data_IF_919250878180
#
_entry.id   IF_919250878180
#
_cell.length_a   1.000
_cell.length_b   1.000
_cell.length_c   1.000
_cell.angle_alpha   90.00
_cell.angle_beta   90.00
_cell.angle_gamma   90.00
#
_symmetry.space_group_name_H-M   'P 1'
#
loop_
_entity.id
_entity.type
_entity.pdbx_description
1 polymer ?
#
# COMPACT_ATOMS: atom_id res chain seq x y z
N UNK A 1 25.12 12.43 37.31
CA UNK A 1 23.48 12.17 36.70
C UNK A 1 23.08 12.12 35.35
N UNK A 2 22.98 11.53 34.71
CA UNK A 2 22.40 11.40 33.77
C UNK A 2 21.39 12.70 33.62
N UNK A 3 21.60 13.74 32.33
CA UNK A 3 20.76 15.05 32.51
C UNK A 3 20.77 15.17 30.65
N UNK A 4 19.22 15.51 30.77
CA UNK A 4 18.61 15.66 29.15
C UNK A 4 18.49 17.31 29.47
N UNK A 5 19.01 17.69 28.69
CA UNK A 5 19.37 19.58 28.65
C UNK A 5 17.23 20.25 28.54
N UNK A 6 17.18 21.31 29.38
CA UNK A 6 16.11 21.83 28.80
C UNK A 6 15.63 22.13 27.51
N UNK A 7 16.70 22.28 26.75
CA UNK A 7 16.86 22.63 25.57
C UNK A 7 16.09 21.70 24.33
N UNK A 8 16.47 20.64 25.13
CA UNK A 8 16.20 19.38 23.96
C UNK A 8 14.63 19.15 24.90
N UNK A 9 14.14 19.60 25.83
CA UNK A 9 12.97 18.81 26.57
C UNK A 9 11.72 19.71 25.92
N UNK A 10 12.13 20.77 25.79
CA UNK A 10 11.87 21.72 24.98
C UNK A 10 10.46 21.74 23.64
N UNK A 11 11.43 20.48 23.14
CA UNK A 11 11.00 19.71 21.77
C UNK A 11 9.98 18.62 21.79
N UNK A 12 9.71 18.38 22.44
CA UNK A 12 8.92 17.11 22.78
C UNK A 12 8.25 17.65 24.66
N UNK A 13 7.29 18.52 24.39
CA UNK A 13 6.89 18.79 26.12
C UNK A 13 6.10 18.20 26.57
N UNK A 14 6.46 17.12 27.39
CA UNK A 14 5.65 15.81 27.96
C UNK A 14 5.72 14.80 27.06
N UNK A 15 6.01 14.54 26.22
CA UNK A 15 6.13 13.45 25.08
C UNK A 15 6.65 12.50 25.53
N UNK A 16 6.90 11.15 24.81
CA UNK A 16 7.23 10.23 25.00
C UNK A 16 8.57 10.22 24.84
N UNK A 17 8.96 10.88 23.85
CA UNK A 17 10.52 10.97 23.52
C UNK A 17 11.22 11.45 24.69
N UNK A 18 11.17 12.48 25.68
CA UNK A 18 12.04 13.00 26.40
C UNK A 18 11.86 11.24 27.74
N UNK A 19 10.68 11.06 28.07
CA UNK A 19 10.92 9.94 29.01
C UNK A 19 11.41 8.60 28.70
N UNK A 20 11.42 8.15 27.45
CA UNK A 20 12.03 6.92 26.62
C UNK A 20 13.91 8.07 27.40
N UNK A 21 13.96 8.61 26.04
CA UNK A 21 15.30 9.40 26.14
C UNK A 21 16.11 9.48 27.77
N UNK A 22 15.41 10.12 29.06
CA UNK A 22 15.48 10.27 29.87
C UNK A 22 16.10 8.75 30.91
N UNK A 23 15.00 7.80 30.98
CA UNK A 23 15.68 6.17 31.62
C UNK A 23 16.68 5.78 30.76
N UNK A 24 16.65 6.10 28.93
CA UNK A 24 18.09 5.38 28.54
C UNK A 24 19.53 6.16 29.11
N UNK A 25 19.58 7.48 28.73
CA UNK A 25 20.23 7.89 29.35
C UNK A 25 21.06 7.49 30.86
N UNK A 26 20.17 7.40 31.71
CA UNK A 26 19.97 7.24 33.44
C UNK A 26 20.99 5.55 33.04
N UNK A 27 20.47 4.43 32.62
CA UNK A 27 20.49 3.52 32.33
C UNK A 27 22.08 3.32 31.85
N UNK A 28 22.27 4.14 30.79
CA UNK A 28 23.85 4.00 30.26
C UNK A 28 24.80 5.10 31.40
N UNK A 29 24.24 5.47 31.97
CA UNK A 29 25.28 6.41 32.89
C UNK A 29 25.66 7.84 32.36
N UNK A 30 24.65 8.21 30.69
CA UNK A 30 25.43 9.02 29.51
C UNK A 30 24.33 10.29 29.71
N UNK A 31 25.05 11.25 29.36
CA UNK A 31 24.62 12.76 29.21
C UNK A 31 24.36 13.21 27.95
N UNK A 32 23.23 13.60 27.32
CA UNK A 32 22.79 14.16 25.72
C UNK A 32 23.15 15.66 26.23
N UNK A 33 24.51 16.20 25.19
CA UNK A 33 24.16 17.70 24.45
C UNK A 33 23.27 17.55 23.42
N UNK A 34 22.99 18.86 23.21
CA UNK A 34 22.71 19.57 21.77
C UNK A 34 23.94 19.58 20.69
N UNK A 35 23.05 19.21 19.00
CA UNK A 35 24.04 19.34 18.25
C UNK A 35 25.18 18.33 18.23
N UNK A 36 26.12 18.09 17.21
CA UNK A 36 27.36 18.00 17.48
C UNK A 36 27.73 16.78 18.30
N UNK A 37 27.78 17.48 19.75
CA UNK A 37 28.44 16.85 20.72
C UNK A 37 27.61 15.66 21.07
N UNK A 38 25.74 16.12 21.09
CA UNK A 38 24.87 14.93 21.53
C UNK A 38 25.27 13.50 20.25
N UNK A 39 25.10 13.74 18.91
CA UNK A 39 25.55 12.71 17.93
C UNK A 39 26.52 12.06 18.03
N UNK A 40 27.49 12.75 18.50
CA UNK A 40 28.95 11.64 19.04
C UNK A 40 29.00 10.89 20.07
N UNK A 41 28.07 11.55 21.21
CA UNK A 41 27.88 10.80 22.34
C UNK A 41 27.03 9.40 21.59
N UNK A 42 25.65 9.89 20.96
CA UNK A 42 25.01 8.18 20.68
C UNK A 42 25.36 7.37 19.66
N UNK A 43 26.27 8.37 18.71
CA UNK A 43 27.38 6.76 17.97
C UNK A 43 28.04 6.61 18.81
N UNK A 44 28.81 6.73 19.74
CA UNK A 44 29.25 6.04 20.82
C UNK A 44 29.20 4.86 21.35
N UNK A 45 27.41 5.24 21.74
CA UNK A 45 26.42 4.29 22.48
C UNK A 45 26.32 3.29 21.51
N UNK A 46 26.00 3.43 20.47
CA UNK A 46 25.27 2.55 19.40
C UNK A 46 26.34 1.62 19.03
N UNK A 47 28.46 2.62 19.01
CA UNK A 47 29.25 1.14 18.55
C UNK A 47 30.04 0.32 20.21
N UNK A 48 29.02 0.96 21.24
CA UNK A 48 29.60 0.38 22.56
C UNK A 48 28.35 -0.97 22.64
N UNK A 49 27.21 -0.64 22.00
CA UNK A 49 26.14 -1.75 22.05
C UNK A 49 26.17 -2.77 21.13
N UNK A 50 26.91 -2.18 19.60
CA UNK A 50 26.87 -3.50 18.61
C UNK A 50 28.17 -4.06 18.94
N UNK A 51 28.88 -3.88 19.93
CA UNK A 51 30.47 -5.04 20.01
C UNK A 51 29.81 -5.72 21.25
N UNK A 52 29.25 -5.50 22.25
CA UNK A 52 28.37 -6.38 23.27
C UNK A 52 27.68 -7.49 23.01
N UNK A 53 27.22 -7.86 21.57
CA UNK A 53 26.97 -9.06 21.20
C UNK A 53 26.56 -10.06 22.20
N UNK A 54 24.74 -9.47 22.21
CA UNK A 54 23.80 -11.10 22.66
C UNK A 54 22.60 -11.06 22.30
N UNK A 55 22.21 -10.01 21.56
CA UNK A 55 21.32 -9.61 20.99
C UNK A 55 20.00 -9.56 21.75
N UNK A 56 20.32 -9.39 22.76
CA UNK A 56 19.03 -9.16 23.94
C UNK A 56 18.73 -7.15 24.38
N UNK A 57 17.86 -7.08 24.04
CA UNK A 57 17.69 -5.97 24.74
C UNK A 57 17.99 -4.87 23.15
N UNK A 58 17.85 -4.93 22.20
CA UNK A 58 17.86 -4.55 21.03
C UNK A 58 17.05 -3.44 20.97
N UNK A 59 15.58 -4.12 21.05
CA UNK A 59 14.29 -3.04 21.25
C UNK A 59 14.54 -1.73 22.03
N UNK A 60 14.63 -2.33 23.41
CA UNK A 60 14.82 -1.36 24.35
C UNK A 60 16.18 -0.30 23.98
N UNK A 61 17.38 -0.70 23.62
CA UNK A 61 17.88 0.23 22.98
C UNK A 61 17.45 1.40 22.02
N UNK A 62 16.41 0.31 20.54
CA UNK A 62 16.58 1.20 20.04
C UNK A 62 15.57 2.19 20.33
N UNK A 63 14.43 2.10 21.29
CA UNK A 63 13.91 3.14 21.73
C UNK A 63 13.96 4.34 22.49
N UNK A 64 15.39 3.76 23.05
CA UNK A 64 16.01 4.78 24.28
C UNK A 64 16.77 5.72 23.05
N UNK A 65 18.20 5.14 22.33
CA UNK A 65 18.74 5.72 21.00
C UNK A 65 17.74 6.53 20.19
N UNK A 66 16.75 5.89 19.68
CA UNK A 66 15.81 6.45 18.91
C UNK A 66 15.17 7.52 19.35
N UNK A 67 14.94 7.53 20.67
CA UNK A 67 14.20 8.92 21.18
C UNK A 67 15.49 9.68 21.07
N UNK A 68 16.52 9.79 21.96
CA UNK A 68 17.71 10.68 21.88
C UNK A 68 18.08 11.39 20.76
N UNK A 69 17.94 10.66 19.44
CA UNK A 69 17.67 10.86 17.99
C UNK A 69 16.79 11.75 17.69
N UNK A 70 15.58 11.64 18.10
CA UNK A 70 14.68 12.35 17.81
C UNK A 70 14.72 13.39 18.30
N UNK A 71 14.99 13.69 19.46
CA UNK A 71 15.37 14.56 20.32
C UNK A 71 16.15 15.93 19.53
N UNK A 72 17.33 15.36 19.31
CA UNK A 72 18.42 15.74 18.50
C UNK A 72 18.07 16.77 17.28
N UNK A 73 17.03 15.65 16.02
CA UNK A 73 17.06 15.98 14.77
C UNK A 73 15.72 17.69 15.24
N UNK A 74 14.52 16.99 16.29
CA UNK A 74 13.99 17.98 16.33
C UNK A 74 14.37 19.31 16.80
N UNK A 75 15.55 19.48 17.92
CA UNK A 75 15.85 20.37 17.80
C UNK A 75 16.95 21.08 16.89
N UNK A 76 17.62 20.50 16.02
CA UNK A 76 18.55 20.84 15.27
C UNK A 76 17.57 21.43 14.07
N UNK A 77 16.75 20.72 13.50
CA UNK A 77 16.10 21.20 12.02
C UNK A 77 14.81 22.12 13.02
N UNK A 78 14.90 22.77 14.23
CA UNK A 78 13.50 23.45 14.58
C UNK A 78 12.42 22.42 14.31
N UNK A 79 12.28 20.98 14.34
CA UNK A 79 11.15 20.41 14.20
C UNK A 79 10.20 19.70 15.36
N UNK A 80 8.98 18.96 15.07
CA UNK A 80 7.96 19.07 15.75
C UNK A 80 8.08 17.16 15.94
N UNK A 81 7.76 16.95 16.76
CA UNK A 81 7.80 15.49 17.11
C UNK A 81 6.03 15.09 17.03
N UNK A 82 5.95 14.30 16.91
CA UNK A 82 4.64 13.62 16.29
C UNK A 82 4.12 11.94 16.72
N UNK A 83 3.20 11.66 17.05
CA UNK A 83 2.83 10.64 17.48
C UNK A 83 1.34 10.07 16.83
N UNK A 84 1.24 8.87 15.80
CA UNK A 84 -0.21 8.01 14.76
C UNK A 84 -0.06 6.93 15.70
N UNK A 85 -1.34 6.32 16.41
CA UNK A 85 -1.18 4.77 16.26
C UNK A 85 0.10 4.43 16.56
N UNK A 86 0.73 5.12 17.88
CA UNK A 86 1.83 4.20 18.29
C UNK A 86 3.31 4.28 17.89
N UNK A 87 3.13 4.80 16.36
CA UNK A 87 4.43 5.24 15.72
C UNK A 87 4.21 6.83 15.98
N UNK A 88 5.88 6.93 15.97
CA UNK A 88 6.30 8.50 16.14
C UNK A 88 7.33 8.87 15.72
N UNK A 89 7.23 10.12 15.14
CA UNK A 89 8.51 11.03 14.06
C UNK A 89 8.62 11.74 14.20
N UNK A 90 9.38 12.86 13.83
CA UNK A 90 10.17 13.75 13.74
C UNK A 90 9.57 14.86 12.59
N UNK A 91 8.71 15.65 12.51
CA UNK A 91 8.51 16.42 11.42
C UNK A 91 9.46 17.65 11.40
N UNK A 92 10.18 17.32 10.08
CA UNK A 92 11.21 18.42 9.65
C UNK A 92 11.40 19.31 8.68
N UNK A 93 12.19 20.51 8.79
CA UNK A 93 11.45 21.03 7.36
C UNK A 93 10.13 21.66 7.18
N UNK A 94 9.89 21.86 5.81
CA UNK A 94 8.57 21.92 5.55
C UNK A 94 7.71 20.98 5.33
N UNK A 95 8.04 19.81 4.72
CA UNK A 95 7.53 18.94 4.31
C UNK A 95 8.28 17.53 4.59
N UNK A 96 9.55 17.49 5.43
CA UNK A 96 10.56 16.16 5.76
C UNK A 96 9.37 15.52 7.00
N UNK A 97 9.91 14.45 6.83
CA UNK A 97 9.72 13.49 8.21
C UNK A 97 10.82 12.23 8.16
N UNK A 98 11.08 12.37 9.68
CA UNK A 98 11.94 11.25 9.99
C UNK A 98 11.49 10.22 11.49
N UNK A 99 12.18 8.94 10.59
CA UNK A 99 11.94 7.92 12.23
C UNK A 99 12.97 7.36 12.41
N UNK A 100 13.41 8.39 13.53
CA UNK A 100 14.49 8.17 14.47
C UNK A 100 14.79 6.78 14.79
N UNK A 101 13.72 5.86 14.90
CA UNK A 101 13.84 4.61 15.38
C UNK A 101 14.52 3.36 14.42
N UNK A 102 13.83 3.80 13.39
CA UNK A 102 14.55 2.52 12.18
C UNK A 102 15.94 2.98 11.47
N UNK A 103 16.44 4.72 11.68
CA UNK A 103 17.85 5.04 11.73
C UNK A 103 18.41 4.24 12.61
N UNK A 104 18.12 4.57 14.05
CA UNK A 104 18.73 3.34 14.56
C UNK A 104 18.89 1.92 14.85
N UNK A 105 17.94 1.49 14.14
CA UNK A 105 17.89 -0.01 14.07
C UNK A 105 18.54 -0.49 13.11
N UNK A 106 18.64 -0.14 11.85
CA UNK A 106 19.28 -0.26 10.90
C UNK A 106 21.04 0.17 10.52
N UNK A 107 20.96 1.16 11.34
CA UNK A 107 22.54 1.10 11.90
C UNK A 107 23.08 0.29 12.92
N UNK A 108 22.24 -0.42 13.53
CA UNK A 108 22.79 -1.96 14.97
C UNK A 108 22.84 -2.86 13.71
N UNK A 109 22.07 -2.68 12.70
CA UNK A 109 21.85 -4.17 12.19
C UNK A 109 23.34 -3.91 10.65
N UNK A 110 24.30 -3.01 10.80
CA UNK A 110 25.02 -2.79 9.63
C UNK A 110 26.81 -3.45 10.10
N UNK A 111 27.16 -3.71 9.23
CA UNK A 111 28.78 -4.21 9.31
C UNK A 111 29.45 -3.15 10.25
N UNK A 112 29.37 -1.59 9.89
CA UNK A 112 29.93 -0.65 10.05
C UNK A 112 28.87 0.21 10.53
N UNK A 113 28.15 0.34 12.00
CA UNK A 113 27.08 1.44 13.01
C UNK A 113 27.42 2.22 12.69
N UNK A 114 29.09 2.83 12.61
CA UNK A 114 28.92 4.39 12.77
C UNK A 114 29.23 5.11 11.64
N UNK A 115 29.25 4.16 10.28
CA UNK A 115 29.41 4.74 8.81
C UNK A 115 27.85 4.98 8.40
N UNK A 116 26.93 4.02 8.85
CA UNK A 116 25.30 3.76 8.73
C UNK A 116 24.90 4.75 9.15
N UNK A 117 25.23 5.45 10.39
CA UNK A 117 24.43 6.32 11.35
C UNK A 117 25.19 7.62 10.91
N UNK A 118 26.06 7.75 10.57
CA UNK A 118 26.43 8.96 9.41
C UNK A 118 25.58 9.26 8.09
N UNK A 119 25.46 8.16 7.66
CA UNK A 119 24.13 8.25 6.04
C UNK A 119 23.63 8.40 6.27
N UNK A 120 22.33 7.75 7.79
CA UNK A 120 21.13 8.21 8.02
C UNK A 120 21.24 9.56 8.21
N UNK A 121 22.19 10.63 9.00
CA UNK A 121 21.91 11.88 9.59
C UNK A 121 22.07 12.70 8.21
N UNK A 122 23.00 12.13 7.12
CA UNK A 122 22.86 12.55 5.63
C UNK A 122 21.54 12.75 5.31
N UNK A 123 20.58 11.45 5.12
CA UNK A 123 19.63 11.35 4.60
C UNK A 123 18.44 12.17 5.72
N UNK A 124 18.72 11.93 7.00
CA UNK A 124 17.90 13.06 7.72
C UNK A 124 18.03 14.79 7.08
N UNK A 125 18.99 14.69 7.33
CA UNK A 125 19.45 16.57 6.52
C UNK A 125 18.74 16.70 5.49
N UNK A 126 18.92 15.83 4.17
CA UNK A 126 18.37 16.09 3.18
C UNK A 126 16.66 16.06 2.76
N UNK A 127 15.82 14.81 3.79
CA UNK A 127 14.68 15.61 4.43
C UNK A 127 14.62 16.80 4.86
N UNK A 128 15.37 17.35 5.67
CA UNK A 128 15.12 18.60 6.32
C UNK A 128 15.30 19.79 5.48
N UNK A 129 15.48 19.59 4.16
CA UNK A 129 15.87 20.19 2.92
C UNK A 129 14.86 19.78 1.54
N UNK A 130 14.76 18.89 2.15
CA UNK A 130 13.38 18.86 1.32
C UNK A 130 13.91 18.10 -0.03
N UNK A 131 15.13 17.64 0.06
CA UNK A 131 15.60 16.87 -1.17
C UNK A 131 15.51 15.24 -0.59
N UNK A 132 15.04 14.79 0.53
CA UNK A 132 14.47 13.74 0.99
C UNK A 132 13.32 12.92 -0.32
N UNK A 133 13.76 11.66 -0.07
CA UNK A 133 12.38 10.88 -0.59
C UNK A 133 10.99 11.26 -0.30
N UNK A 134 10.48 11.20 1.01
CA UNK A 134 9.39 11.89 1.53
C UNK A 134 9.18 13.29 1.33
N UNK A 135 9.80 14.28 1.68
CA UNK A 135 9.35 15.48 1.11
C UNK A 135 9.55 15.50 -0.40
N UNK A 136 10.22 15.05 -1.10
CA UNK A 136 9.73 15.25 -2.56
C UNK A 136 8.82 14.57 -3.22
N UNK A 137 8.37 13.50 -2.50
CA UNK A 137 6.86 13.04 -2.86
C UNK A 137 5.86 13.79 -2.54
N UNK A 138 6.06 14.32 -1.27
CA UNK A 138 4.88 15.70 -0.92
C UNK A 138 4.65 16.56 -1.99
N UNK A 139 5.99 17.54 -1.72
CA UNK A 139 5.86 18.59 -2.73
C UNK A 139 6.15 17.74 -4.07
N UNK A 140 5.92 17.19 -4.66
CA UNK A 140 5.38 16.59 -6.26
C UNK A 140 4.19 16.49 -6.03
N UNK A 141 3.00 15.56 -5.07
CA UNK A 141 2.26 15.82 -5.31
C UNK A 141 1.15 16.91 -5.42
N UNK A 142 1.75 17.85 -4.12
CA UNK A 142 0.95 19.36 -3.85
C UNK A 142 1.22 20.06 -5.18
N UNK A 143 2.55 19.96 -6.19
CA UNK A 143 2.56 20.15 -7.03
C UNK A 143 1.61 20.13 -8.32
N UNK A 144 1.20 18.87 -8.08
CA UNK A 144 0.21 18.33 -8.72
C UNK A 144 -1.34 18.78 -8.88
N UNK A 145 -1.99 18.74 -7.30
CA UNK A 145 -2.78 19.40 -7.01
C UNK A 145 -3.14 20.54 -7.65
N UNK A 146 -1.92 21.38 -7.69
CA UNK A 146 -2.13 23.23 -8.04
C UNK A 146 -2.04 22.81 -9.37
N UNK A 147 -1.05 22.45 -10.25
CA UNK A 147 -1.21 22.36 -11.97
C UNK A 147 -2.43 21.88 -12.40
N UNK A 148 -3.05 21.28 -11.93
CA UNK A 148 -4.84 20.67 -12.38
C UNK A 148 -6.12 21.00 -11.42
N UNK A 149 -5.68 22.40 -10.69
CA UNK A 149 -6.82 22.80 -10.23
C UNK A 149 -7.76 21.77 -9.28
N UNK A 150 -7.03 21.00 -8.47
CA UNK A 150 -7.75 20.14 -7.59
C UNK A 150 -8.18 21.19 -6.14
N UNK A 151 -9.36 20.81 -6.14
CA UNK A 151 -10.06 21.81 -5.20
C UNK A 151 -9.31 21.74 -3.57
N UNK A 152 -9.34 20.63 -3.25
CA UNK A 152 -8.58 19.66 -2.36
C UNK A 152 -7.05 20.30 -1.70
N UNK A 153 -7.21 20.59 -0.48
CA UNK A 153 -5.78 20.98 -0.47
C UNK A 153 -5.27 19.69 0.75
N UNK A 154 -3.98 19.73 0.81
CA UNK A 154 -3.46 18.84 2.44
C UNK A 154 -3.66 19.39 3.47
N UNK A 155 -4.21 18.74 4.49
CA UNK A 155 -4.80 19.18 5.12
C UNK A 155 -3.90 18.59 6.49
N UNK A 156 -4.05 17.36 6.41
CA UNK A 156 -2.75 16.63 7.52
C UNK A 156 -1.69 16.06 6.99
N UNK A 157 -0.30 15.47 7.42
CA UNK A 157 -0.01 14.36 7.20
C UNK A 157 1.08 13.59 8.03
N UNK A 158 1.39 12.15 8.11
CA UNK A 158 2.11 11.52 8.69
C UNK A 158 2.87 10.65 7.54
N UNK A 159 4.03 10.78 7.85
CA UNK A 159 5.10 10.51 6.35
C UNK A 159 4.55 10.66 5.18
N UNK A 160 4.10 9.61 4.48
CA UNK A 160 3.85 9.40 3.19
C UNK A 160 2.15 9.02 3.43
N UNK A 161 1.86 9.20 4.61
CA UNK A 161 0.23 8.95 4.08
C UNK A 161 -0.24 10.59 4.23
N UNK A 162 -1.29 11.12 3.25
CA UNK A 162 -1.84 12.45 3.66
C UNK A 162 -3.25 12.49 3.43
N UNK A 163 -3.58 13.30 4.35
CA UNK A 163 -5.30 13.38 4.17
C UNK A 163 -5.79 14.90 4.03
N UNK A 164 -6.43 15.11 2.93
CA UNK A 164 -7.05 16.62 2.52
C UNK A 164 -8.18 17.17 3.20
N UNK A 165 -8.22 18.06 2.82
CA UNK A 165 -9.25 19.10 3.49
C UNK A 165 -10.81 18.26 3.67
N UNK A 166 -10.94 17.51 2.86
CA UNK A 166 -12.57 16.60 2.46
C UNK A 166 -12.34 15.43 3.16
N UNK A 167 -11.65 15.03 3.49
CA UNK A 167 -11.07 14.12 4.68
C UNK A 167 -10.82 12.95 4.04
N UNK A 168 -10.70 12.70 2.42
CA UNK A 168 -9.70 11.79 1.81
C UNK A 168 -8.33 11.45 1.93
N UNK A 169 -8.26 9.99 2.01
CA UNK A 169 -6.75 9.59 2.33
C UNK A 169 -5.85 9.05 1.49
N UNK A 170 -4.59 9.66 1.20
CA UNK A 170 -3.98 9.12 0.09
C UNK A 170 -2.38 8.57 0.45
N UNK A 171 -1.78 7.40 -0.14
CA UNK A 171 -0.99 6.88 0.24
C UNK A 171 0.25 7.68 -0.23
N UNK A 172 1.35 7.95 -0.72
CA UNK A 172 2.54 8.55 -1.78
C UNK A 172 3.50 7.36 -2.00
N UNK A 173 3.49 6.65 -1.18
CA UNK A 173 4.74 5.15 -0.82
C UNK A 173 4.80 5.23 -2.36
N UNK A 174 4.57 5.01 -3.07
CA UNK A 174 4.90 4.93 -4.73
C UNK A 174 5.93 5.90 -5.40
N UNK A 175 4.94 7.11 -5.01
CA UNK A 175 5.66 8.14 -5.53
C UNK A 175 7.25 8.32 -5.15
N UNK A 176 7.32 8.37 -3.77
CA UNK A 176 8.37 8.20 -3.23
C UNK A 176 9.39 7.21 -4.07
N UNK A 177 9.05 5.88 -3.94
CA UNK A 177 9.96 4.84 -4.96
C UNK A 177 9.90 5.30 -6.00
N UNK A 178 9.18 5.76 -6.71
CA UNK A 178 9.95 5.68 -8.25
C UNK A 178 10.54 7.52 -8.70
N UNK A 179 11.05 7.25 -8.31
CA UNK A 179 12.11 8.58 -8.88
C UNK A 179 11.73 9.57 -9.96
N UNK A 180 11.82 8.76 -10.99
CA UNK A 180 11.97 9.10 -12.49
C UNK A 180 10.24 9.02 -12.48
N UNK A 181 9.19 8.44 -12.40
CA UNK A 181 7.63 8.06 -12.78
C UNK A 181 7.12 8.97 -11.74
N UNK A 182 7.70 9.20 -10.47
CA UNK A 182 6.83 9.49 -9.29
C UNK A 182 6.00 11.05 -9.91
N UNK A 183 6.40 11.95 -10.72
CA UNK A 183 5.99 13.14 -11.14
C UNK A 183 4.35 12.81 -11.74
N UNK A 184 4.80 11.88 -12.54
CA UNK A 184 3.35 10.22 -13.21
C UNK A 184 2.77 10.36 -12.52
N UNK A 185 2.89 9.54 -11.32
CA UNK A 185 2.37 8.94 -10.48
C UNK A 185 1.53 9.45 -9.62
N UNK A 186 1.71 10.84 -9.28
CA UNK A 186 1.34 11.80 -8.68
C UNK A 186 0.59 12.70 -9.62
N UNK A 187 0.59 12.93 -10.54
CA UNK A 187 -0.68 13.78 -11.25
C UNK A 187 -1.39 12.96 -11.49
N UNK A 188 -1.40 11.56 -11.50
CA UNK A 188 -2.61 10.52 -12.16
C UNK A 188 -3.80 10.43 -10.56
N UNK A 189 -2.64 10.66 -9.33
CA UNK A 189 -3.18 10.38 -8.05
C UNK A 189 -4.20 11.99 -7.83
N UNK A 190 -3.43 12.99 -8.12
CA UNK A 190 -4.44 14.39 -8.42
C UNK A 190 -5.02 14.25 -9.30
N UNK A 191 -5.44 13.67 -10.47
CA UNK A 191 -6.54 13.92 -11.37
C UNK A 191 -7.72 12.91 -11.11
N UNK A 192 -7.24 11.48 -10.56
CA UNK A 192 -8.57 11.23 -9.64
C UNK A 192 -9.33 11.74 -8.60
N UNK A 193 -8.97 13.17 -8.03
CA UNK A 193 -9.62 13.70 -7.08
C UNK A 193 -9.81 14.70 -7.49
N UNK A 194 -9.83 15.70 -9.34
CA UNK A 194 -10.53 16.33 -9.74
C UNK A 194 -12.28 15.94 -9.50
N UNK A 195 -12.84 17.43 -9.16
CA UNK A 195 -14.48 16.86 -9.37
C UNK A 195 -14.98 16.79 -10.14
N UNK A 196 -15.41 15.40 -10.80
CA UNK A 196 -15.51 15.05 -11.94
C UNK A 196 -16.96 15.61 -12.95
N UNK A 197 -17.16 15.81 -13.98
CA UNK A 197 -18.34 15.86 -14.87
C UNK A 197 -19.29 14.47 -14.27
N UNK A 198 -18.61 13.48 -14.03
CA UNK A 198 -19.56 12.41 -13.71
C UNK A 198 -19.90 12.13 -12.41
N UNK A 199 -19.50 12.91 -11.42
CA UNK A 199 -19.92 13.09 -9.71
C UNK A 199 -21.43 13.61 -9.77
N UNK A 200 -21.74 13.92 -11.09
CA UNK A 200 -22.95 14.46 -11.10
C UNK A 200 -24.17 13.27 -12.23
N UNK A 201 -23.43 12.28 -12.21
CA UNK A 201 -23.87 11.48 -12.79
C UNK A 201 -24.71 10.68 -12.10
N UNK A 202 -26.25 10.95 -12.51
CA UNK A 202 -27.01 9.81 -11.49
C UNK A 202 -26.63 8.36 -11.34
N UNK A 203 -26.69 8.21 -10.35
CA UNK A 203 -27.12 6.48 -9.90
C UNK A 203 -27.10 5.57 -11.50
N UNK A 204 -28.45 5.76 -11.98
CA UNK A 204 -29.04 5.39 -12.99
C UNK A 204 -27.69 5.57 -14.12
N UNK A 205 -26.96 6.78 -14.75
CA UNK A 205 -26.08 6.96 -15.76
C UNK A 205 -24.91 5.93 -15.22
N UNK A 206 -24.55 6.17 -13.77
CA UNK A 206 -23.54 5.34 -13.23
C UNK A 206 -23.86 4.14 -13.50
N UNK A 207 -25.15 3.36 -13.41
CA UNK A 207 -25.58 1.82 -13.66
C UNK A 207 -25.73 1.31 -14.85
N UNK A 208 -25.37 2.83 -16.14
CA UNK A 208 -24.76 1.77 -17.55
C UNK A 208 -23.53 1.11 -18.02
N UNK A 209 -22.49 1.75 -17.45
CA UNK A 209 -21.41 1.57 -17.22
C UNK A 209 -20.77 0.17 -16.09
N UNK A 210 -21.31 -0.03 -15.29
CA UNK A 210 -21.37 -1.10 -14.19
C UNK A 210 -20.66 -2.49 -14.56
N UNK A 211 -19.51 -2.72 -14.35
CA UNK A 211 -18.84 -4.17 -14.98
C UNK A 211 -18.17 -5.21 -13.46
N UNK A 212 -18.16 -6.02 -13.61
CA UNK A 212 -17.78 -7.39 -12.88
C UNK A 212 -16.18 -7.04 -12.43
N UNK A 213 -15.58 -7.01 -11.57
CA UNK A 213 -14.38 -6.72 -11.24
C UNK A 213 -14.18 -8.19 -10.29
N UNK A 214 -13.08 -9.12 -10.51
CA UNK A 214 -12.54 -10.07 -9.42
C UNK A 214 -11.20 -9.76 -8.49
N UNK A 215 -11.51 -9.52 -7.39
CA UNK A 215 -10.26 -8.99 -6.53
C UNK A 215 -10.00 -10.44 -5.55
N UNK A 216 -8.30 -9.85 -4.93
CA UNK A 216 -7.95 -11.17 -4.09
C UNK A 216 -8.02 -10.62 -2.82
N UNK A 217 -7.80 -11.70 -1.58
CA UNK A 217 -8.00 -10.71 -0.29
C UNK A 217 -6.87 -9.86 0.02
N UNK A 218 -5.08 -9.84 -0.58
CA UNK A 218 -4.01 -9.04 -0.64
C UNK A 218 -5.02 -7.48 -0.31
N UNK A 219 -6.05 -7.24 -1.54
CA UNK A 219 -6.75 -6.37 -1.79
C UNK A 219 -7.20 -5.44 -1.06
N UNK A 220 -8.12 -5.99 -0.21
CA UNK A 220 -9.14 -6.31 0.60
C UNK A 220 -8.40 -5.62 1.81
N UNK A 221 -7.44 -6.55 2.43
CA UNK A 221 -6.33 -6.29 3.73
C UNK A 221 -5.67 -4.85 3.70
N UNK A 222 -5.27 -4.75 2.83
CA UNK A 222 -4.92 -3.33 2.00
C UNK A 222 -5.48 -1.94 2.18
N UNK A 223 -7.32 -2.12 2.13
CA UNK A 223 -7.70 -0.70 2.34
C UNK A 223 -8.26 -1.32 3.94
N UNK A 224 -7.92 -2.21 4.64
CA UNK A 224 -8.18 -2.27 6.21
C UNK A 224 -10.08 -2.19 6.46
N UNK A 225 -10.12 -1.00 6.85
CA UNK A 225 -11.65 -0.91 7.43
C UNK A 225 -12.28 -0.28 6.23
N UNK A 226 -11.43 0.25 5.10
CA UNK A 226 -12.50 0.94 3.73
C UNK A 226 -12.69 -0.22 2.64
N UNK A 227 -12.19 -1.76 3.58
CA UNK A 227 -12.87 -2.58 2.77
C UNK A 227 -14.50 -2.88 2.28
N UNK A 228 -14.79 -2.95 3.88
CA UNK A 228 -16.33 -2.92 4.01
C UNK A 228 -16.99 -1.76 3.55
N UNK A 229 -17.07 -0.39 2.92
CA UNK A 229 -17.62 0.58 2.24
C UNK A 229 -17.73 -0.41 0.74
N UNK A 230 -16.88 -0.98 0.40
CA UNK A 230 -17.36 -1.63 -1.00
C UNK A 230 -18.04 -2.59 -1.42
N UNK A 231 -18.97 -2.77 -2.61
CA UNK A 231 -19.96 -3.22 -2.82
C UNK A 231 -19.39 -4.85 -3.47
N UNK A 232 -18.57 -5.36 -2.57
CA UNK A 232 -18.00 -6.47 -2.79
C UNK A 232 -18.84 -7.88 -1.95
N UNK A 233 -18.53 -8.89 -2.90
CA UNK A 233 -19.06 -10.30 -2.00
C UNK A 233 -18.05 -11.46 -2.45
N UNK A 234 -17.75 -12.61 -1.25
CA UNK A 234 -16.95 -13.55 -1.73
C UNK A 234 -17.51 -14.53 -2.50
N UNK A 235 -16.84 -14.70 -3.42
CA UNK A 235 -17.64 -15.82 -4.69
C UNK A 235 -16.59 -17.07 -4.30
N UNK A 236 -15.13 -17.27 -3.97
CA UNK A 236 -14.20 -18.38 -3.36
C UNK A 236 -13.46 -18.32 -2.45
N UNK A 237 -12.58 -18.97 -1.85
CA UNK A 237 -11.27 -18.70 -1.06
C UNK A 237 -9.88 -17.87 -1.81
N UNK A 238 -10.05 -16.69 -1.46
CA UNK A 238 -9.22 -15.96 -2.15
C UNK A 238 -9.69 -14.93 -3.02
N UNK A 239 -10.90 -15.33 -3.44
CA UNK A 239 -11.21 -14.16 -4.21
C UNK A 239 -12.70 -13.98 -4.22
N UNK A 240 -13.08 -12.45 -4.33
CA UNK A 240 -14.08 -11.82 -4.27
C UNK A 240 -14.78 -11.26 -5.52
N UNK A 241 -15.83 -10.90 -5.71
CA UNK A 241 -16.58 -9.84 -6.77
C UNK A 241 -16.76 -8.97 -6.44
N UNK A 242 -16.40 -7.64 -6.91
CA UNK A 242 -16.58 -6.41 -6.99
C UNK A 242 -17.51 -5.44 -7.63
N UNK A 243 -18.09 -4.63 -7.95
CA UNK A 243 -18.52 -3.86 -8.73
C UNK A 243 -17.61 -2.68 -9.09
N UNK A 244 -17.61 -2.41 -10.51
CA UNK A 244 -16.78 -1.03 -11.16
C UNK A 244 -17.68 -0.80 -11.95
N UNK A 245 -17.55 0.84 -12.30
CA UNK A 245 -18.29 2.00 -12.86
C UNK A 245 -17.28 2.07 -13.64
N UNK A 246 -16.97 2.07 -14.79
CA UNK A 246 -16.05 2.77 -15.74
C UNK A 246 -16.38 3.86 -16.65
N UNK A 247 -15.56 5.48 -16.57
CA UNK A 247 -15.50 6.61 -16.68
C UNK A 247 -14.40 6.60 -17.65
N UNK A 248 -14.50 6.54 -19.06
CA UNK A 248 -13.56 6.38 -20.12
C UNK A 248 -12.48 5.64 -19.84
N UNK A 249 -11.31 6.34 -19.74
CA UNK A 249 -9.99 5.09 -19.22
C UNK A 249 -9.79 5.07 -18.01
N UNK A 250 -10.50 5.64 -16.87
CA UNK A 250 -10.69 5.49 -15.66
C UNK A 250 -11.97 4.00 -15.46
N UNK A 251 -11.91 3.89 -13.74
CA UNK A 251 -12.82 3.02 -12.97
C UNK A 251 -12.44 3.26 -11.85
N UNK A 252 -13.57 2.75 -10.62
CA UNK A 252 -13.68 2.82 -9.74
C UNK A 252 -14.56 1.80 -9.32
N UNK A 253 -14.70 1.32 -7.86
CA UNK A 253 -15.51 0.45 -7.32
C UNK A 253 -16.76 1.16 -6.69
N UNK A 254 -17.75 0.67 -6.66
CA UNK A 254 -18.90 1.12 -6.36
C UNK A 254 -18.70 1.04 -4.50
N UNK A 255 -19.56 1.94 -3.74
CA UNK A 255 -19.45 1.47 -2.52
C UNK A 255 -20.78 0.62 -2.14
N UNK A 256 -20.86 0.60 -0.72
CA UNK A 256 -22.21 -0.14 -0.21
C UNK A 256 -23.48 0.85 -0.48
N UNK A 257 -23.09 1.77 0.47
CA UNK A 257 -23.60 3.28 0.61
C UNK A 257 -24.27 3.92 -0.70
N UNK A 258 -23.88 3.83 -2.12
CA UNK A 258 -24.23 4.40 -3.49
C UNK A 258 -25.63 3.47 -3.80
N UNK A 259 -25.03 2.13 -3.39
CA UNK A 259 -26.20 1.20 -3.73
C UNK A 259 -27.55 1.41 -2.83
N UNK A 260 -27.30 1.35 -1.73
CA UNK A 260 -28.29 1.82 -0.49
C UNK A 260 -29.53 3.00 -0.85
N UNK A 261 -28.40 3.96 -1.15
CA UNK A 261 -28.79 5.32 -1.60
C UNK A 261 -29.56 5.27 -2.98
N UNK A 262 -29.16 4.37 -4.08
CA UNK A 262 -29.89 4.13 -5.00
C UNK A 262 -31.07 3.05 -4.91
N UNK A 263 -31.49 2.94 -3.63
CA UNK A 263 -32.68 1.84 -3.64
C UNK A 263 -32.19 0.31 -4.51
N UNK A 264 -30.92 -0.16 -4.76
CA UNK A 264 -30.56 -1.15 -5.98
C UNK A 264 -29.88 -2.48 -5.00
N UNK A 265 -30.30 -3.82 -5.10
CA UNK A 265 -29.64 -4.58 -3.90
C UNK A 265 -28.43 -5.31 -4.77
N UNK A 266 -27.22 -5.04 -4.16
CA UNK A 266 -26.18 -6.02 -4.81
C UNK A 266 -26.14 -6.57 -5.90
N UNK A 267 -27.21 -8.18 -5.66
CA UNK A 267 -27.11 -9.21 -6.40
C UNK A 267 -27.70 -8.90 -7.72
N UNK A 268 -28.75 -7.79 -7.95
CA UNK A 268 -29.66 -7.29 -8.97
C UNK A 268 -28.13 -6.29 -10.25
N UNK A 269 -27.68 -5.48 -9.27
CA UNK A 269 -26.65 -4.91 -10.23
C UNK A 269 -25.27 -6.04 -10.96
N UNK A 270 -25.06 -6.44 -9.74
CA UNK A 270 -24.20 -7.66 -10.45
C UNK A 270 -24.81 -8.64 -11.48
N UNK A 271 -26.06 -9.26 -11.79
CA UNK A 271 -26.80 -9.56 -12.27
C UNK A 271 -26.60 -9.00 -13.91
N UNK A 272 -26.55 -7.61 -13.63
CA UNK A 272 -26.93 -6.88 -14.82
C UNK A 272 -25.40 -6.71 -15.34
N UNK A 273 -24.73 -6.41 -14.43
CA UNK A 273 -23.15 -6.42 -14.42
C UNK A 273 -22.35 -7.37 -15.58
N UNK A 274 -22.99 -8.39 -15.59
CA UNK A 274 -22.78 -10.16 -15.28
C UNK A 274 -23.28 -10.06 -16.95
N UNK A 275 -24.59 -9.69 -17.40
CA UNK A 275 -24.72 -9.80 -18.91
C UNK A 275 -24.16 -8.62 -19.78
N UNK A 276 -23.14 -7.91 -19.08
CA UNK A 276 -22.57 -7.19 -19.91
C UNK A 276 -21.48 -7.28 -20.23
N UNK A 277 -20.22 -8.26 -18.65
CA UNK A 277 -19.13 -8.99 -19.18
C UNK A 277 -19.77 -10.09 -20.33
N UNK A 278 -20.58 -10.62 -19.93
CA UNK A 278 -20.70 -11.73 -21.11
C UNK A 278 -20.81 -10.98 -22.60
N UNK A 279 -21.54 -10.05 -23.15
CA UNK A 279 -21.67 -9.25 -24.07
C UNK A 279 -20.26 -9.37 -24.56
N UNK A 280 -19.48 -9.01 -23.71
CA UNK A 280 -18.20 -8.34 -23.94
C UNK A 280 -17.31 -9.62 -24.18
N UNK A 281 -17.95 -10.93 -24.08
CA UNK A 281 -17.07 -12.19 -24.27
C UNK A 281 -17.38 -12.80 -25.07
N UNK A 282 -18.20 -12.65 -26.16
CA UNK A 282 -18.41 -13.51 -27.60
C UNK A 282 -17.42 -13.72 -28.28
N UNK A 283 -16.57 -12.63 -28.33
CA UNK A 283 -15.51 -13.23 -29.36
C UNK A 283 -14.01 -13.12 -28.99
N UNK A 284 -14.08 -13.62 -27.70
CA UNK A 284 -12.91 -13.99 -26.92
C UNK A 284 -12.46 -15.51 -27.66
N UNK A 285 -11.22 -15.41 -27.35
CA UNK A 285 -10.76 -16.76 -27.79
C UNK A 285 -9.12 -16.91 -26.58
N UNK A 286 -9.28 -18.41 -26.31
CA UNK A 286 -8.59 -19.13 -25.22
C UNK A 286 -7.36 -18.97 -26.61
N UNK A 287 -5.77 -18.97 -26.56
CA UNK A 287 -4.89 -19.57 -26.51
C UNK A 287 -4.33 -20.57 -26.01
N UNK A 288 -4.29 -21.66 -27.02
CA UNK A 288 -2.83 -22.68 -26.32
C UNK A 288 -1.35 -22.34 -26.15
N UNK A 289 -1.05 -22.37 -24.98
CA UNK A 289 0.49 -22.40 -24.89
C UNK A 289 0.68 -23.57 -23.57
N UNK A 290 1.49 -24.58 -24.62
CA UNK A 290 1.58 -25.68 -23.82
C UNK A 290 0.65 -26.60 -23.20
N UNK A 291 0.49 -27.26 -22.80
CA UNK A 291 -0.35 -27.36 -21.46
C UNK A 291 -1.52 -26.72 -20.94
N UNK A 292 -1.46 -25.38 -21.08
CA UNK A 292 -2.70 -24.02 -20.36
C UNK A 292 -2.99 -23.87 -21.46
N UNK A 293 -4.67 -22.85 -21.97
CA UNK A 293 -4.92 -22.49 -22.09
C UNK A 293 -4.73 -20.70 -21.49
N UNK A 294 -4.53 -20.16 -22.34
CA UNK A 294 -4.46 -18.87 -21.91
C UNK A 294 -5.17 -17.48 -22.38
N UNK A 295 -5.95 -16.87 -21.78
CA UNK A 295 -7.03 -15.68 -22.21
C UNK A 295 -6.11 -14.30 -21.43
N UNK A 296 -6.06 -13.40 -22.37
CA UNK A 296 -5.32 -12.34 -21.74
C UNK A 296 -5.33 -11.10 -23.07
N UNK A 297 -7.05 -10.88 -23.14
CA UNK A 297 -7.37 -9.27 -24.01
C UNK A 297 -6.91 -8.53 -23.75
N UNK A 298 -6.24 -8.39 -22.05
CA UNK A 298 -6.02 -6.91 -21.68
C UNK A 298 -7.11 -5.83 -21.40
N UNK A 299 -8.07 -6.38 -21.29
CA UNK A 299 -9.20 -4.87 -21.34
C UNK A 299 -9.99 -4.80 -19.86
N UNK A 300 -9.27 -5.34 -19.16
CA UNK A 300 -8.79 -5.58 -17.53
C UNK A 300 -9.77 -6.30 -16.82
N UNK A 301 -10.54 -7.01 -17.69
CA UNK A 301 -12.13 -8.09 -17.18
C UNK A 301 -11.34 -9.71 -17.46
N UNK A 302 -10.37 -9.88 -17.92
CA UNK A 302 -10.32 -11.20 -17.95
C UNK A 302 -10.10 -12.39 -16.94
N UNK A 303 -9.77 -11.67 -15.71
CA UNK A 303 -9.82 -12.24 -14.26
C UNK A 303 -11.46 -12.51 -14.00
N UNK A 304 -12.65 -11.77 -14.18
CA UNK A 304 -13.32 -11.48 -13.83
C UNK A 304 -14.45 -12.76 -15.07
N UNK A 305 -13.76 -13.31 -15.97
CA UNK A 305 -14.81 -13.89 -17.06
C UNK A 305 -14.85 -15.45 -16.05
N UNK A 306 -13.60 -15.65 -15.38
CA UNK A 306 -13.66 -17.31 -14.36
C UNK A 306 -14.86 -17.07 -14.09
N UNK A 307 -16.06 -15.98 -13.64
CA UNK A 307 -17.46 -16.02 -12.94
C UNK A 307 -18.78 -16.01 -14.01
N UNK A 308 -18.35 -16.45 -15.41
CA UNK A 308 -19.20 -16.74 -16.47
C UNK A 308 -20.27 -17.47 -16.98
N UNK A 309 -21.43 -17.76 -16.46
CA UNK A 309 -21.82 -18.86 -16.77
C UNK A 309 -21.51 -19.99 -18.26
N UNK A 310 -21.12 -21.10 -18.51
CA UNK A 310 -20.99 -21.74 -18.83
C UNK A 310 -19.62 -21.88 -19.43
N UNK A 311 -18.53 -21.20 -18.74
CA UNK A 311 -17.13 -21.29 -18.98
C UNK A 311 -16.35 -22.57 -18.65
N UNK A 312 -17.31 -23.10 -17.82
CA UNK A 312 -16.42 -24.24 -17.19
C UNK A 312 -16.92 -25.58 -18.25
N UNK A 313 -18.17 -25.16 -19.23
CA UNK A 313 -18.84 -26.34 -20.19
C UNK A 313 -17.17 -26.02 -21.22
N UNK A 314 -17.30 -24.93 -22.07
CA UNK A 314 -16.48 -24.42 -23.30
C UNK A 314 -15.16 -24.86 -22.34
N UNK A 315 -14.27 -24.45 -21.42
CA UNK A 315 -12.78 -25.34 -21.08
C UNK A 315 -13.12 -26.69 -21.18
N UNK A 316 -14.28 -27.38 -20.45
CA UNK A 316 -13.96 -28.67 -20.46
C UNK A 316 -13.97 -29.44 -21.56
N UNK A 317 -14.74 -28.77 -22.57
CA UNK A 317 -14.83 -29.35 -24.20
C UNK A 317 -13.32 -29.21 -24.84
N UNK A 318 -12.76 -28.20 -23.94
CA UNK A 318 -11.12 -27.77 -24.95
C UNK A 318 -10.23 -28.61 -24.57
N UNK A 319 -10.33 -29.21 -23.18
CA UNK A 319 -9.74 -29.45 -22.20
C UNK A 319 -9.43 -31.46 -22.49
N UNK A 320 -10.68 -31.64 -22.66
CA UNK A 320 -11.19 -32.84 -22.59
C UNK A 320 -11.37 -33.66 -21.03
N UNK A 321 -11.68 -32.44 -20.11
CA UNK A 321 -11.42 -33.11 -18.74
C UNK A 321 -11.93 -31.79 -17.85
N UNK A 322 -12.16 -32.39 -16.60
CA UNK A 322 -12.82 -31.08 -15.63
C UNK A 322 -11.88 -30.16 -15.75
N UNK A 323 -11.78 -28.64 -16.09
CA UNK A 323 -11.11 -28.19 -16.06
C UNK A 323 -10.79 -27.07 -14.69
N UNK A 324 -9.69 -26.99 -14.67
CA UNK A 324 -8.73 -25.80 -13.62
C UNK A 324 -8.43 -24.47 -14.06
N UNK A 325 -8.54 -23.61 -13.05
CA UNK A 325 -8.59 -22.26 -13.57
C UNK A 325 -7.86 -21.47 -12.72
N UNK A 326 -7.10 -20.47 -13.05
CA UNK A 326 -6.53 -19.55 -12.12
C UNK A 326 -6.28 -18.17 -13.03
N UNK A 327 -6.61 -17.34 -11.81
CA UNK A 327 -6.91 -15.54 -12.35
C UNK A 327 -5.96 -14.69 -11.27
N UNK A 328 -4.44 -15.00 -12.15
CA UNK A 328 -3.22 -14.14 -10.84
C UNK A 328 -3.43 -12.87 -10.98
N UNK A 329 -3.69 -12.12 -11.56
CA UNK A 329 -4.46 -10.60 -12.40
C UNK A 329 -5.46 -10.18 -12.90
N UNK A 330 -5.91 -8.87 -13.15
CA UNK A 330 -7.14 -8.74 -13.81
C UNK A 330 -7.05 -8.89 -14.93
N UNK A 331 -6.09 -9.06 -15.96
CA UNK A 331 -5.69 -9.30 -17.28
C UNK A 331 -5.49 -10.50 -18.11
N UNK A 332 -5.21 -11.75 -16.86
CA UNK A 332 -5.05 -12.94 -17.20
C UNK A 332 -6.12 -14.15 -16.75
N UNK A 333 -6.42 -14.79 -17.59
CA UNK A 333 -7.07 -15.64 -17.12
C UNK A 333 -6.44 -17.37 -17.90
N UNK A 334 -6.22 -18.38 -16.99
CA UNK A 334 -5.58 -19.34 -17.49
C UNK A 334 -6.97 -20.29 -16.71
N UNK A 335 -6.53 -21.61 -17.77
CA UNK A 335 -7.46 -22.94 -17.42
C UNK A 335 -6.39 -24.12 -18.20
N UNK A 336 -5.63 -25.15 -17.02
CA UNK A 336 -5.27 -26.56 -17.65
C UNK A 336 -6.10 -27.57 -17.63
N UNK A 337 -5.96 -28.55 -17.68
CA UNK A 337 -6.30 -30.31 -17.09
C UNK A 337 -5.39 -30.83 -15.97
N UNK A 338 -4.09 -30.14 -15.96
CA UNK A 338 -3.12 -30.32 -15.00
C UNK A 338 -2.54 -28.84 -14.14
N UNK A 339 -3.49 -29.47 -12.92
CA UNK A 339 -3.47 -28.07 -11.64
C UNK A 339 -2.09 -27.87 -11.49
N UNK A 340 -1.19 -28.91 -11.34
CA UNK A 340 0.40 -28.91 -10.83
C UNK A 340 1.30 -27.77 -11.68
N UNK A 341 0.98 -27.96 -13.12
CA UNK A 341 1.76 -27.07 -13.93
C UNK A 341 0.75 -25.55 -13.91
N UNK A 342 -0.30 -25.57 -14.07
CA UNK A 342 -0.79 -24.65 -13.76
C UNK A 342 -0.78 -23.62 -12.58
N UNK A 343 -0.75 -24.10 -11.41
CA UNK A 343 0.04 -23.75 -10.31
C UNK A 343 0.81 -22.95 -10.47
N UNK A 344 1.80 -23.66 -11.13
CA UNK A 344 3.45 -22.82 -11.03
C UNK A 344 3.36 -21.70 -12.06
N UNK A 345 2.46 -21.56 -13.21
CA UNK A 345 2.52 -20.79 -13.79
C UNK A 345 1.55 -19.23 -13.17
N UNK A 346 0.43 -19.66 -12.59
CA UNK A 346 -0.42 -18.90 -11.72
C UNK A 346 0.24 -17.86 -10.67
N UNK A 347 1.45 -18.29 -9.95
CA UNK A 347 2.23 -17.83 -9.47
C UNK A 347 3.49 -17.39 -9.71
N UNK A 348 3.99 -17.69 -10.59
CA UNK A 348 4.79 -16.81 -11.25
C UNK A 348 4.28 -15.36 -12.00
N UNK A 349 3.24 -15.83 -12.67
CA UNK A 349 2.40 -14.74 -12.98
C UNK A 349 1.66 -13.41 -11.67
N UNK A 350 1.30 -13.96 -10.87
CA UNK A 350 1.24 -13.24 -9.64
C UNK A 350 2.01 -12.83 -9.07
N UNK A 351 3.57 -12.90 -9.01
CA UNK A 351 4.49 -12.73 -8.66
C UNK A 351 5.14 -11.09 -9.47
N UNK A 352 4.80 -11.41 -10.76
CA UNK A 352 5.41 -10.56 -11.53
C UNK A 352 4.15 -9.16 -11.86
N UNK A 353 3.05 -9.64 -11.22
CA UNK A 353 2.00 -8.46 -11.11
C UNK A 353 1.86 -7.65 -10.51
N UNK A 354 2.53 -6.10 -10.49
CA UNK A 354 1.94 -5.04 -9.66
C UNK A 354 0.48 -5.05 -8.87
N UNK A 355 -0.31 -5.81 -9.48
CA UNK A 355 -1.65 -5.79 -8.69
C UNK A 355 -2.56 -7.31 -8.98
N UNK A 356 -2.03 -8.31 -8.35
CA UNK A 356 -1.88 -9.50 -8.47
C UNK A 356 -3.43 -10.24 -7.76
N UNK A 357 -4.32 -10.84 -8.27
CA UNK A 357 -5.79 -11.09 -7.83
C UNK A 357 -5.50 -12.41 -6.81
N UNK A 358 -5.19 -13.70 -7.42
CA UNK A 358 -4.59 -14.85 -6.74
C UNK A 358 -3.99 -15.59 -7.22
N UNK A 359 -2.98 -16.45 -6.91
CA UNK A 359 -2.05 -17.12 -7.42
C UNK A 359 -3.08 -18.90 -7.01
N UNK A 360 -4.37 -18.53 -6.36
CA UNK A 360 -4.77 -20.13 -6.54
C UNK A 360 -5.07 -20.65 -7.60
N UNK A 361 -5.32 -21.79 -7.53
CA UNK A 361 -6.43 -22.75 -8.95
C UNK A 361 -7.30 -23.17 -8.18
N UNK A 362 -7.83 -23.28 -9.00
CA UNK A 362 -9.25 -23.57 -8.71
C UNK A 362 -10.17 -24.66 -9.73
N UNK A 363 -11.08 -25.83 -8.93
CA UNK A 363 -10.96 -26.84 -9.86
C UNK A 363 -12.93 -26.32 -10.38
N UNK A 364 -13.31 -26.28 -11.30
CA UNK A 364 -14.09 -25.24 -11.76
C UNK A 364 -15.82 -26.60 -12.36
N UNK A 365 -16.25 -26.87 -11.82
CA UNK A 365 -17.27 -28.38 -12.02
C UNK A 365 -18.41 -27.53 -12.66
N UNK A 366 -18.54 -26.25 -12.61
CA UNK A 366 -19.91 -26.22 -13.96
C UNK A 366 -20.28 -24.87 -13.21
N UNK A 367 -20.29 -24.98 -12.16
CA UNK A 367 -21.25 -23.70 -11.02
C UNK A 367 -20.06 -23.12 -10.25
N UNK A 368 -19.63 -23.66 -9.47
CA UNK A 368 -18.70 -23.50 -8.36
C UNK A 368 -17.03 -23.76 -8.66
N UNK A 369 -16.66 -22.41 -8.20
CA UNK A 369 -15.12 -22.71 -7.73
C UNK A 369 -14.73 -23.40 -6.22
N UNK A 370 -14.27 -24.24 -6.88
CA UNK A 370 -13.59 -25.34 -5.39
C UNK A 370 -11.97 -24.90 -5.61
N UNK A 371 -11.63 -24.66 -4.00
CA UNK A 371 -10.33 -24.60 -4.14
C UNK A 371 -9.45 -25.55 -3.86
N UNK A 372 -8.44 -25.97 -4.97
CA UNK A 372 -7.69 -27.30 -4.77
C UNK A 372 -8.01 -27.72 -3.60
N UNK A 373 -8.37 -28.96 -3.23
CA UNK A 373 -8.01 -29.46 -1.91
C UNK A 373 -6.46 -29.91 -1.85
N UNK A 374 -6.00 -28.85 -1.22
CA UNK A 374 -4.02 -29.26 -0.42
C UNK A 374 -3.86 -30.93 -0.29
N UNK A 375 -3.47 -31.44 -1.48
CA UNK A 375 -2.51 -33.03 -0.91
C UNK A 375 -1.09 -32.17 -0.82
N UNK A 376 -0.45 -32.70 0.60
CA UNK A 376 0.49 -31.84 0.81
C UNK A 376 2.13 -32.32 -0.15
#
# INVERSE_FOLDING_TARGET
MAVLPRELECVDPGGRFVAAARAFLARRGATLAPGARGVRTLTSLLVEHACEDDGSGDDAFVEGAGACLGLLLAHAFRGETRAREGQHRVLVGELGTIDPFELVARALEADDPREAFARALEAAEAEARGEGPIASALRTFAAALDELGVPHRIADRFELAVTLDDGTEIDLSRVAEAREAGPAIARHLARMLLPQEDARASFAETKERILPRVVGDAFLTRLGASAAALATTRVAEGLHLGLIAHFGDRARFLRRDELDVAGERFEDVAALAFSRLLRRSQDLAFRREGETFVLASRDGLDAARILLPGLARTLAGMLGAVPYVAAPHRDLLLASADPEALAKEAEDAYRRAPHGVSPRVYRFDGERLSPRPFSP
#
